data_IF_125825408342
#
_entry.id   IF_125825408342
#
_cell.length_a   1.000
_cell.length_b   1.000
_cell.length_c   1.000
_cell.angle_alpha   90.00
_cell.angle_beta   90.00
_cell.angle_gamma   90.00
#
_symmetry.space_group_name_H-M   'P 1'
#
loop_
_entity.id
_entity.type
_entity.pdbx_description
1 polymer ?
#
# COMPACT_ATOMS: atom_id res chain seq x y z
N UNK A 1 -19.06 -7.95 -9.66
CA UNK A 1 -18.46 -8.94 -8.27
C UNK A 1 -18.58 -7.59 -7.16
N UNK A 2 -19.63 -8.06 -6.37
CA UNK A 2 -20.26 -7.37 -5.69
C UNK A 2 -19.06 -6.70 -4.69
N UNK A 3 -18.81 -5.39 -4.55
CA UNK A 3 -18.10 -4.82 -3.96
C UNK A 3 -18.45 -4.92 -2.07
N UNK A 4 -18.03 -5.71 -1.35
CA UNK A 4 -17.80 -5.77 -0.01
C UNK A 4 -18.51 -4.01 0.84
N UNK A 5 -19.15 -3.92 1.43
CA UNK A 5 -19.28 -2.80 1.83
C UNK A 5 -19.27 -2.76 2.95
N UNK A 6 -17.77 -2.86 3.87
CA UNK A 6 -17.91 -2.58 5.66
C UNK A 6 -18.11 -1.51 6.24
N UNK A 7 -19.11 -0.97 6.87
CA UNK A 7 -19.36 0.16 7.68
C UNK A 7 -18.46 0.20 9.05
N UNK A 8 -17.92 1.48 8.80
CA UNK A 8 -16.91 1.61 9.95
C UNK A 8 -17.64 2.50 10.73
N UNK A 9 -17.74 2.35 12.02
CA UNK A 9 -17.95 3.12 13.39
C UNK A 9 -17.14 3.42 14.12
N UNK A 10 -16.83 5.05 13.91
CA UNK A 10 -15.60 5.53 14.66
C UNK A 10 -16.30 6.88 15.98
N UNK A 11 -15.81 6.87 16.56
CA UNK A 11 -15.73 7.77 18.35
C UNK A 11 -14.65 8.84 17.75
N UNK A 12 -15.35 9.88 17.19
CA UNK A 12 -14.17 11.30 17.48
C UNK A 12 -14.82 12.67 18.18
N UNK A 13 -14.08 13.70 18.61
CA UNK A 13 -13.85 14.53 19.61
C UNK A 13 -15.08 14.92 18.54
N UNK A 14 -15.92 16.48 19.02
CA UNK A 14 -16.91 17.54 18.75
C UNK A 14 -15.67 18.73 17.55
N UNK A 15 -15.04 18.80 18.42
CA UNK A 15 -13.52 19.87 17.50
C UNK A 15 -12.79 18.93 16.34
N UNK A 16 -12.82 17.49 16.56
CA UNK A 16 -11.77 16.98 15.39
C UNK A 16 -12.76 16.46 14.50
N UNK A 17 -14.40 16.69 14.55
CA UNK A 17 -14.99 16.55 13.24
C UNK A 17 -15.43 17.94 12.85
N UNK A 18 -15.47 19.45 13.26
CA UNK A 18 -15.70 20.39 12.67
C UNK A 18 -14.51 20.51 12.09
N UNK A 19 -13.10 19.91 12.26
CA UNK A 19 -11.85 20.10 11.92
C UNK A 19 -11.70 19.44 10.51
N UNK A 20 -12.61 18.10 10.38
CA UNK A 20 -12.42 17.56 9.16
C UNK A 20 -13.37 17.84 8.30
N UNK A 21 -14.66 18.27 8.61
CA UNK A 21 -15.41 18.87 8.09
C UNK A 21 -15.28 20.12 7.25
N UNK A 22 -14.48 21.37 7.55
CA UNK A 22 -13.48 22.55 6.71
C UNK A 22 -12.47 21.41 5.91
N UNK A 23 -12.26 20.72 6.32
CA UNK A 23 -10.97 20.07 5.38
C UNK A 23 -11.62 19.79 4.10
N UNK A 24 -12.55 19.01 4.48
CA UNK A 24 -13.93 18.58 3.48
C UNK A 24 -14.26 19.00 2.73
N UNK A 25 -14.32 20.39 2.85
CA UNK A 25 -15.55 21.72 2.48
C UNK A 25 -14.52 22.43 1.63
N UNK A 26 -13.08 22.62 1.89
CA UNK A 26 -11.95 22.96 0.73
C UNK A 26 -11.72 21.89 0.13
N UNK A 27 -11.60 20.43 0.00
CA UNK A 27 -11.80 19.11 -1.41
C UNK A 27 -12.83 19.39 -1.90
N UNK A 28 -13.81 19.58 -1.30
CA UNK A 28 -15.50 20.25 -2.20
C UNK A 28 -15.87 18.28 -2.11
N UNK A 29 -15.57 17.56 -1.41
CA UNK A 29 -15.61 16.00 -1.36
C UNK A 29 -16.80 15.56 0.28
N UNK A 30 -17.43 14.75 0.24
CA UNK A 30 -17.92 14.57 1.68
C UNK A 30 -16.62 14.12 2.59
N UNK A 31 -17.70 14.59 3.91
CA UNK A 31 -16.45 13.82 5.08
C UNK A 31 -16.15 12.23 5.00
N UNK A 32 -17.05 11.59 4.52
CA UNK A 32 -16.50 10.33 4.21
C UNK A 32 -15.52 10.36 3.06
N UNK A 33 -15.73 10.50 2.38
CA UNK A 33 -14.90 10.57 1.22
C UNK A 33 -13.61 10.73 1.48
N UNK A 34 -13.24 12.35 2.12
CA UNK A 34 -11.91 12.70 2.99
C UNK A 34 -11.35 11.70 3.80
N UNK A 35 -12.71 11.64 4.58
CA UNK A 35 -11.91 10.29 5.79
C UNK A 35 -11.03 8.58 5.18
N UNK A 36 -12.48 8.67 4.35
CA UNK A 36 -11.64 7.31 3.61
C UNK A 36 -10.56 7.01 2.40
N UNK A 37 -10.51 8.45 1.56
CA UNK A 37 -9.45 8.56 0.56
C UNK A 37 -7.85 8.93 1.94
N UNK A 38 -7.81 9.91 2.60
CA UNK A 38 -7.33 10.31 3.51
C UNK A 38 -6.23 8.96 4.40
N UNK A 39 -7.39 8.33 5.09
CA UNK A 39 -6.90 6.92 5.61
C UNK A 39 -6.20 5.84 4.50
N UNK A 40 -6.33 6.01 3.52
CA UNK A 40 -5.56 5.23 2.65
C UNK A 40 -4.38 5.59 1.96
N UNK A 41 -4.37 6.63 1.62
CA UNK A 41 -3.29 7.55 1.63
C UNK A 41 -1.84 7.15 2.45
N UNK A 42 -2.57 7.24 3.85
CA UNK A 42 -1.11 7.42 4.75
C UNK A 42 -1.29 5.89 5.30
N UNK A 43 -2.12 4.75 5.09
CA UNK A 43 -1.88 3.37 4.91
C UNK A 43 -0.70 2.75 4.32
N UNK A 44 -1.08 2.93 2.63
CA UNK A 44 -0.38 2.95 1.91
C UNK A 44 1.37 3.67 2.14
N UNK A 45 1.24 4.74 2.33
CA UNK A 45 2.61 5.35 2.85
C UNK A 45 3.15 4.68 3.47
N UNK A 46 2.59 3.98 5.07
CA UNK A 46 2.76 3.47 6.25
C UNK A 46 3.62 1.73 5.31
N UNK A 47 2.76 1.18 4.81
CA UNK A 47 3.22 0.24 4.34
C UNK A 47 4.01 0.04 2.68
N UNK A 48 4.71 1.54 2.46
CA UNK A 48 5.74 1.41 1.55
C UNK A 48 6.62 1.89 2.09
N UNK A 49 6.63 2.43 3.17
CA UNK A 49 7.65 3.18 3.75
C UNK A 49 8.62 1.37 4.96
N UNK A 50 7.60 0.32 4.74
CA UNK A 50 8.13 -0.77 5.98
C UNK A 50 9.14 -0.93 5.39
N UNK A 51 10.88 -1.28 6.09
CA UNK A 51 11.82 -1.65 5.45
C UNK A 51 12.05 -3.29 5.83
N UNK A 52 11.02 -4.21 6.79
CA UNK A 52 11.32 -5.13 7.51
C UNK A 52 9.88 -5.98 7.11
N UNK A 53 10.64 -7.14 6.64
CA UNK A 53 9.62 -8.20 6.02
C UNK A 53 9.47 -9.39 6.85
N UNK A 54 8.44 -9.84 8.57
CA UNK A 54 8.77 -10.93 8.95
C UNK A 54 8.27 -11.47 7.88
N UNK A 55 9.65 -12.93 7.72
CA UNK A 55 8.86 -14.23 7.24
C UNK A 55 8.56 -15.47 8.27
N UNK A 56 8.46 -16.75 8.07
CA UNK A 56 7.84 -17.23 8.96
C UNK A 56 9.03 -18.46 8.77
N UNK A 57 10.31 -19.29 9.83
CA UNK A 57 11.51 -20.03 9.57
C UNK A 57 11.54 -20.40 8.29
N UNK A 58 10.49 -21.48 8.03
CA UNK A 58 10.47 -22.05 6.95
C UNK A 58 10.95 -20.96 5.07
N UNK A 59 10.22 -20.09 5.51
CA UNK A 59 10.06 -19.22 4.25
C UNK A 59 11.38 -18.63 3.94
N UNK A 60 11.84 -18.13 5.39
CA UNK A 60 13.37 -17.95 5.60
C UNK A 60 14.44 -18.96 5.01
N UNK A 61 14.18 -19.78 5.63
CA UNK A 61 15.16 -20.94 4.98
C UNK A 61 15.48 -21.05 3.23
N UNK A 62 14.33 -20.85 2.48
CA UNK A 62 13.67 -21.19 1.73
C UNK A 62 14.58 -20.32 0.54
N UNK A 63 13.89 -19.28 1.12
CA UNK A 63 14.67 -17.59 0.79
C UNK A 63 16.52 -18.07 0.81
N UNK A 64 16.97 -18.01 1.86
CA UNK A 64 18.66 -18.37 1.56
C UNK A 64 19.32 -19.12 1.04
N UNK A 65 18.33 -20.63 0.43
CA UNK A 65 18.56 -21.19 -0.47
C UNK A 65 18.33 -20.96 -1.75
N UNK A 66 17.50 -19.95 -1.77
CA UNK A 66 16.89 -19.39 -3.15
C UNK A 66 18.36 -18.44 -3.30
N UNK A 67 19.30 -17.74 -2.81
CA UNK A 67 19.94 -16.78 -2.84
C UNK A 67 21.17 -17.30 -2.67
N UNK A 68 21.68 -18.71 -2.46
CA UNK A 68 23.27 -19.43 -2.60
C UNK A 68 22.75 -19.95 -3.58
N UNK A 69 21.91 -20.33 -4.58
CA UNK A 69 21.93 -20.58 -5.90
C UNK A 69 22.67 -20.00 -6.80
N UNK A 70 23.55 -20.17 -8.20
CA UNK A 70 23.78 -19.54 -9.04
C UNK A 70 23.05 -18.84 -9.65
N UNK A 71 22.77 -17.43 -10.48
CA UNK A 71 22.04 -16.88 -11.12
C UNK A 71 22.13 -17.35 -12.62
N UNK A 72 20.93 -17.93 -12.90
CA UNK A 72 20.41 -18.59 -14.25
C UNK A 72 20.08 -17.52 -15.03
N UNK A 73 20.70 -17.18 -16.11
CA UNK A 73 20.41 -16.38 -17.01
C UNK A 73 18.54 -16.89 -17.84
N UNK A 74 17.94 -16.30 -17.64
CA UNK A 74 16.52 -16.07 -18.09
C UNK A 74 16.38 -15.56 -18.95
N UNK A 75 16.23 -16.01 -21.06
CA UNK A 75 16.07 -15.00 -21.77
C UNK A 75 14.98 -13.74 -21.77
N UNK A 76 13.98 -14.00 -21.19
CA UNK A 76 12.97 -12.54 -20.81
C UNK A 76 13.30 -12.22 -20.00
N UNK A 77 14.21 -12.30 -19.40
CA UNK A 77 14.88 -11.37 -18.20
C UNK A 77 16.00 -10.20 -18.80
N UNK A 78 16.71 -11.05 -19.89
CA UNK A 78 17.67 -10.42 -21.16
C UNK A 78 17.03 -9.57 -21.59
N UNK A 79 15.79 -10.11 -22.81
CA UNK A 79 14.91 -9.19 -23.20
C UNK A 79 14.78 -7.60 -22.48
N UNK A 80 14.12 -7.98 -21.58
CA UNK A 80 13.02 -7.17 -21.05
C UNK A 80 14.47 -6.27 -20.43
N UNK A 81 15.88 -6.47 -19.77
CA UNK A 81 16.75 -4.97 -19.65
C UNK A 81 17.37 -4.59 -20.81
N UNK A 82 16.88 -5.02 -21.75
CA UNK A 82 17.46 -4.69 -23.42
C UNK A 82 17.07 -3.42 -24.07
N UNK A 83 15.68 -3.73 -23.22
CA UNK A 83 14.24 -2.69 -24.27
C UNK A 83 14.95 -0.75 -23.61
N UNK A 84 14.45 -0.29 -24.45
CA UNK A 84 14.75 1.20 -23.85
C UNK A 84 13.41 1.27 -22.50
N UNK A 85 14.09 2.42 -21.99
CA UNK A 85 12.93 3.04 -20.93
C UNK A 85 11.59 3.11 -21.36
N UNK A 86 10.13 2.93 -21.04
CA UNK A 86 8.71 3.46 -21.40
C UNK A 86 9.00 4.66 -21.29
N UNK A 87 8.76 5.91 -22.28
CA UNK A 87 8.75 7.02 -21.79
C UNK A 87 7.30 7.33 -20.83
#
# INVERSE_FOLDING_TARGET
>A
MAVARDRLNIRIREDDRALLERAAGYRQVSLTQFLVESGREQAESLLASRTSFPVEAASWDELVEAMDRPAQARPELVDLFSRPRPE
#
